data_IF_848959761417
#
_entry.id   IF_848959761417
#
_cell.length_a   1.000
_cell.length_b   1.000
_cell.length_c   1.000
_cell.angle_alpha   90.00
_cell.angle_beta   90.00
_cell.angle_gamma   90.00
#
_symmetry.space_group_name_H-M   'P 1'
#
loop_
_entity.id
_entity.type
_entity.pdbx_description
1 polymer ?
#
# COMPACT_ATOMS: atom_id res chain seq x y z
N UNK A 1 -9.53 16.89 27.76
CA UNK A 1 -10.51 16.51 26.51
C UNK A 1 -9.36 16.94 25.84
N UNK A 2 -9.25 16.11 24.12
CA UNK A 2 -8.99 16.95 23.41
C UNK A 2 -10.10 17.07 21.98
N UNK A 3 -9.41 18.60 21.99
CA UNK A 3 -10.25 19.07 21.01
C UNK A 3 -10.81 18.87 19.98
N UNK A 4 -12.06 18.52 19.30
CA UNK A 4 -12.47 18.09 18.03
C UNK A 4 -12.26 19.08 16.73
N UNK A 5 -11.82 19.00 15.69
CA UNK A 5 -11.50 20.05 14.43
C UNK A 5 -11.83 19.39 13.65
N UNK A 6 -13.06 20.31 13.54
CA UNK A 6 -13.86 20.14 12.34
C UNK A 6 -13.58 20.59 10.50
N UNK A 7 -12.62 22.03 10.81
CA UNK A 7 -12.24 21.98 9.69
C UNK A 7 -11.32 20.94 9.10
N UNK A 8 -10.86 19.95 9.62
CA UNK A 8 -10.56 18.23 9.11
C UNK A 8 -10.88 17.27 8.68
N UNK A 9 -12.93 17.94 8.56
CA UNK A 9 -13.41 16.54 8.75
C UNK A 9 -14.54 16.81 7.30
N UNK A 10 -14.68 15.94 6.35
CA UNK A 10 -15.18 16.01 4.96
C UNK A 10 -16.42 14.54 5.00
N UNK A 11 -17.21 14.89 4.28
CA UNK A 11 -18.12 14.20 3.57
C UNK A 11 -17.11 13.26 2.58
N UNK A 12 -17.62 11.80 2.29
CA UNK A 12 -18.05 11.30 1.12
C UNK A 12 -19.16 10.37 1.11
N UNK A 13 -19.45 10.56 -0.11
CA UNK A 13 -20.64 9.12 -0.53
C UNK A 13 -20.00 8.37 -1.45
N UNK A 14 -20.06 6.59 -0.89
CA UNK A 14 -19.63 5.36 -1.89
C UNK A 14 -21.01 4.87 -2.37
N UNK A 15 -20.55 4.93 -3.60
CA UNK A 15 -21.84 4.02 -4.31
C UNK A 15 -21.77 3.86 -5.66
N UNK A 16 -22.37 2.89 -5.93
CA UNK A 16 -22.43 2.47 -7.96
C UNK A 16 -23.43 3.41 -8.37
N UNK A 17 -24.21 3.96 -7.68
CA UNK A 17 -25.21 4.87 -8.51
C UNK A 17 -24.78 6.03 -9.04
N UNK A 18 -25.34 6.48 -10.63
CA UNK A 18 -24.71 8.06 -11.14
C UNK A 18 -25.51 9.14 -10.66
N UNK A 19 -26.96 8.43 -9.64
CA UNK A 19 -27.23 9.73 -8.75
C UNK A 19 -27.19 9.84 -7.32
N UNK A 20 -26.55 10.33 -6.99
CA UNK A 20 -26.02 10.62 -5.67
C UNK A 20 -27.14 11.04 -4.52
N UNK A 21 -27.74 11.07 -3.48
CA UNK A 21 -28.00 11.58 -2.43
C UNK A 21 -27.45 12.46 -1.49
N UNK A 22 -27.98 13.92 -1.86
CA UNK A 22 -27.44 14.70 -1.72
C UNK A 22 -27.80 15.65 0.01
N UNK A 23 -27.33 15.37 1.05
CA UNK A 23 -27.41 15.10 1.91
C UNK A 23 -26.71 16.17 2.49
N UNK A 24 -27.12 17.33 3.45
CA UNK A 24 -25.80 17.90 4.09
C UNK A 24 -25.60 17.82 5.72
N UNK A 25 -24.74 17.14 5.67
CA UNK A 25 -23.90 16.76 7.03
C UNK A 25 -23.57 17.86 8.25
N UNK A 26 -23.95 17.99 9.33
CA UNK A 26 -23.23 19.37 10.11
C UNK A 26 -22.77 18.26 11.41
N UNK A 27 -22.02 19.30 11.75
CA UNK A 27 -21.23 19.16 12.91
C UNK A 27 -21.10 20.57 13.61
N UNK A 28 -21.95 20.26 14.84
CA UNK A 28 -22.01 21.46 15.72
C UNK A 28 -22.73 22.39 14.50
N UNK A 29 -23.62 22.47 13.94
CA UNK A 29 -24.07 23.12 13.11
C UNK A 29 -23.09 23.66 11.60
N UNK A 30 -21.90 23.15 11.84
CA UNK A 30 -20.97 23.48 10.89
C UNK A 30 -21.17 22.46 9.60
N UNK A 31 -21.35 22.96 8.56
CA UNK A 31 -21.69 21.86 6.81
C UNK A 31 -20.50 21.25 7.25
N UNK A 32 -20.38 20.08 6.51
CA UNK A 32 -19.52 19.43 5.79
C UNK A 32 -19.62 19.40 4.43
N UNK A 33 -17.89 19.65 4.08
CA UNK A 33 -17.26 19.64 2.84
C UNK A 33 -17.37 18.42 2.09
N UNK A 34 -18.61 18.32 0.79
CA UNK A 34 -17.91 17.31 -0.14
C UNK A 34 -17.38 16.92 -1.10
N UNK A 35 -16.08 15.82 -0.69
CA UNK A 35 -15.02 15.46 -1.09
C UNK A 35 -15.29 14.03 -1.85
N UNK A 36 -14.70 14.08 -3.24
CA UNK A 36 -14.81 12.41 -4.06
C UNK A 36 -13.13 11.73 -3.74
N UNK A 37 -12.23 12.94 -3.14
CA UNK A 37 -11.11 12.03 -2.38
C UNK A 37 -10.90 12.26 -0.96
N UNK A 38 -10.51 11.78 -0.02
CA UNK A 38 -10.50 11.98 1.64
C UNK A 38 -8.87 10.91 1.65
N UNK A 39 -8.58 11.29 2.53
CA UNK A 39 -7.13 10.57 3.28
C UNK A 39 -7.95 10.38 4.71
N UNK A 40 -7.45 8.86 4.88
CA UNK A 40 -7.91 8.94 6.62
C UNK A 40 -6.64 8.01 6.97
N UNK A 41 -6.28 7.82 8.55
CA UNK A 41 -5.57 7.21 8.69
C UNK A 41 -4.18 6.77 7.66
N UNK A 42 -3.69 7.76 6.47
CA UNK A 42 -3.09 8.17 5.87
C UNK A 42 -3.22 7.13 4.30
N UNK A 43 -3.95 6.35 3.89
CA UNK A 43 -5.02 5.91 3.14
C UNK A 43 -6.03 6.74 2.38
N UNK A 44 -5.52 7.28 0.59
CA UNK A 44 -6.57 7.39 0.22
C UNK A 44 -7.97 7.18 -0.35
N UNK A 45 -9.05 7.49 -0.21
CA UNK A 45 -10.13 6.98 -0.93
C UNK A 45 -10.80 7.53 -1.51
N UNK A 46 -10.42 7.12 -2.71
CA UNK A 46 -11.99 7.62 -3.86
C UNK A 46 -13.15 7.47 -3.85
N UNK A 47 -14.12 8.23 -4.11
CA UNK A 47 -15.44 7.74 -4.03
C UNK A 47 -15.96 6.67 -4.68
N UNK A 48 -15.34 6.00 -5.85
CA UNK A 48 -15.46 4.83 -6.37
C UNK A 48 -14.78 3.86 -5.62
N UNK A 49 -14.00 3.57 -4.59
CA UNK A 49 -13.40 2.93 -3.88
C UNK A 49 -12.10 2.21 -4.91
N UNK A 50 -11.53 3.12 -6.19
CA UNK A 50 -10.61 2.59 -6.86
C UNK A 50 -9.23 2.05 -5.82
N UNK A 51 -9.02 2.60 -5.07
CA UNK A 51 -7.92 3.40 -4.77
C UNK A 51 -6.80 3.70 -5.25
N UNK A 52 -6.94 3.92 -7.04
CA UNK A 52 -5.73 4.08 -7.85
C UNK A 52 -4.98 5.21 -7.46
N UNK A 53 -5.26 6.45 -7.04
CA UNK A 53 -4.54 7.31 -6.27
C UNK A 53 -3.87 6.92 -5.62
N UNK A 54 -4.40 6.42 -4.31
CA UNK A 54 -3.69 5.89 -3.25
C UNK A 54 -2.66 4.69 -3.73
N UNK A 55 -2.45 4.07 -4.63
CA UNK A 55 -1.77 2.85 -4.94
C UNK A 55 -0.50 3.79 -5.88
N UNK A 56 -1.03 4.44 -6.35
CA UNK A 56 -0.19 5.11 -7.21
C UNK A 56 0.70 6.53 -6.44
N UNK A 57 0.39 6.48 -5.41
CA UNK A 57 1.21 7.90 -4.33
C UNK A 57 2.24 6.85 -3.23
N UNK A 58 1.62 5.71 -3.08
CA UNK A 58 1.91 4.47 -2.32
C UNK A 58 3.71 4.11 -3.10
N UNK A 59 3.39 3.72 -4.27
CA UNK A 59 4.44 2.96 -5.81
C UNK A 59 5.46 4.17 -5.33
N UNK A 60 4.66 5.37 -5.51
CA UNK A 60 6.07 6.48 -6.12
C UNK A 60 6.67 7.02 -4.51
N UNK A 61 5.69 6.93 -3.46
CA UNK A 61 6.65 6.98 -1.99
C UNK A 61 7.44 5.93 -1.88
N UNK A 62 7.64 4.27 -2.50
CA UNK A 62 7.94 3.52 -2.09
C UNK A 62 9.31 3.32 -3.08
N UNK A 63 9.03 3.81 -4.34
CA UNK A 63 10.42 4.03 -5.12
C UNK A 63 11.54 5.16 -4.92
N UNK A 64 10.81 6.43 -3.94
CA UNK A 64 11.28 7.59 -4.10
C UNK A 64 12.35 6.84 -2.62
N UNK A 65 11.87 5.96 -1.58
CA UNK A 65 12.60 5.24 -0.68
C UNK A 65 13.78 4.70 -1.26
N UNK A 66 13.28 3.44 -1.81
CA UNK A 66 14.15 2.61 -2.69
C UNK A 66 15.29 3.43 -3.48
N UNK A 67 15.16 4.51 -3.97
CA UNK A 67 16.12 5.49 -5.02
C UNK A 67 17.00 6.23 -3.69
N UNK A 68 16.64 6.45 -2.66
CA UNK A 68 17.48 6.61 -1.26
C UNK A 68 18.19 6.26 -0.92
N UNK A 69 17.91 4.69 -0.60
CA UNK A 69 18.94 3.49 0.14
C UNK A 69 19.66 3.35 -1.35
N UNK A 70 19.21 2.89 -2.46
CA UNK A 70 20.06 2.97 -3.56
C UNK A 70 21.33 3.84 -3.96
N UNK A 71 21.23 5.04 -3.49
CA UNK A 71 22.13 6.07 -3.72
C UNK A 71 23.14 5.93 -2.31
N UNK A 72 22.60 5.72 -1.35
CA UNK A 72 23.32 5.96 0.00
C UNK A 72 23.84 4.35 0.69
N UNK A 73 23.23 3.79 -0.09
CA UNK A 73 23.87 2.19 0.54
C UNK A 73 24.44 1.60 -0.63
N UNK A 74 24.87 2.09 -1.72
CA UNK A 74 25.34 1.40 -3.04
C UNK A 74 26.74 0.25 -2.21
N UNK A 75 27.53 0.87 -1.65
CA UNK A 75 28.13 -0.34 -1.05
C UNK A 75 27.92 -1.81 -0.29
N UNK A 76 26.61 -1.61 0.32
CA UNK A 76 26.69 -2.35 1.38
C UNK A 76 26.20 -3.85 0.39
N UNK A 77 26.42 -5.02 1.05
CA UNK A 77 25.83 -6.24 0.58
C UNK A 77 24.67 -6.54 0.49
N UNK A 78 24.03 -7.45 -0.63
CA UNK A 78 22.49 -7.70 -0.76
C UNK A 78 22.37 -8.18 0.64
N UNK A 79 22.19 -8.59 1.44
CA UNK A 79 21.90 -8.61 2.63
C UNK A 79 21.33 -7.23 3.25
N UNK A 80 22.41 -6.98 3.67
CA UNK A 80 21.79 -5.50 4.50
C UNK A 80 20.82 -4.54 3.41
N UNK A 81 20.76 -4.63 2.62
CA UNK A 81 20.08 -4.38 1.46
C UNK A 81 18.39 -4.36 1.60
N UNK A 82 18.52 -6.08 1.64
CA UNK A 82 17.56 -6.85 1.66
C UNK A 82 16.77 -6.06 3.26
N UNK A 83 17.63 -6.12 4.25
CA UNK A 83 16.70 -5.75 5.61
C UNK A 83 16.27 -4.22 5.51
N UNK A 84 17.11 -3.30 4.75
CA UNK A 84 16.66 -1.76 4.51
C UNK A 84 15.60 -1.84 3.58
N UNK A 85 15.40 -2.91 2.25
CA UNK A 85 14.53 -3.24 1.69
C UNK A 85 12.78 -2.92 2.65
N UNK A 86 12.48 -3.96 3.11
CA UNK A 86 12.02 -4.88 4.16
C UNK A 86 11.44 -3.45 4.89
N UNK A 87 12.65 -3.04 5.51
CA UNK A 87 11.88 -2.22 6.74
C UNK A 87 11.25 -0.53 6.32
N UNK A 88 12.02 -0.08 5.03
CA UNK A 88 11.71 0.98 4.42
C UNK A 88 10.55 1.04 3.40
N UNK A 89 11.13 0.17 2.63
CA UNK A 89 10.28 0.11 1.39
C UNK A 89 9.49 -0.49 1.25
N UNK A 90 8.77 -1.65 1.72
CA UNK A 90 8.45 -2.84 1.22
C UNK A 90 7.29 -2.51 2.59
N UNK A 91 7.55 -2.06 4.23
CA UNK A 91 6.21 -1.74 4.87
C UNK A 91 5.38 -0.50 4.42
N UNK A 92 5.99 0.26 3.24
CA UNK A 92 5.39 1.39 2.91
C UNK A 92 4.11 0.48 1.96
N UNK A 93 4.25 -0.45 1.41
CA UNK A 93 3.72 -1.34 0.00
C UNK A 93 3.07 -2.24 0.54
N UNK A 94 3.16 -2.83 2.12
CA UNK A 94 2.32 -3.35 3.38
C UNK A 94 1.37 -2.71 4.03
N UNK A 95 1.55 -1.68 4.13
CA UNK A 95 1.01 -0.52 5.19
C UNK A 95 -0.87 -0.04 4.65
N UNK A 96 -1.66 -0.67 5.43
CA UNK A 96 -3.37 -0.89 5.19
C UNK A 96 -3.52 -1.37 3.87
N UNK A 97 -2.51 -2.31 4.00
CA UNK A 97 -3.07 -3.34 2.53
C UNK A 97 -4.13 -4.13 2.11
N UNK A 98 -4.81 -4.44 3.42
CA UNK A 98 -5.67 -5.16 3.71
C UNK A 98 -7.10 -4.18 3.45
N UNK A 99 -6.67 -2.92 3.49
CA UNK A 99 -8.34 -2.39 2.58
C UNK A 99 -8.07 -1.59 1.49
N UNK A 100 -7.12 -1.66 0.58
CA UNK A 100 -6.63 -1.04 -0.75
C UNK A 100 -5.94 -2.00 -1.97
N UNK A 101 -6.06 -3.49 -1.64
CA UNK A 101 -5.27 -4.27 -2.24
C UNK A 101 -5.68 -4.18 -3.43
N UNK A 102 -5.39 -3.77 -4.17
CA UNK A 102 -5.62 -3.87 -5.94
C UNK A 102 -6.14 -4.99 -6.79
N UNK A 103 -7.43 -4.86 -7.31
CA UNK A 103 -8.09 -5.83 -7.84
C UNK A 103 -7.60 -5.73 -9.62
N UNK A 104 -7.21 -4.58 -9.75
CA UNK A 104 -6.61 -4.45 -11.63
C UNK A 104 -5.22 -4.94 -11.73
N UNK A 105 -5.02 -5.87 -12.71
CA UNK A 105 -4.09 -5.98 -13.16
C UNK A 105 -2.56 -5.01 -13.17
N UNK A 106 -3.43 -3.66 -13.81
CA UNK A 106 -2.56 -2.44 -14.15
C UNK A 106 -1.59 -1.94 -12.37
N UNK A 107 -2.55 -1.59 -11.32
CA UNK A 107 -2.33 -1.87 -10.39
C UNK A 107 -1.47 -2.58 -9.31
N UNK A 108 -1.69 -3.88 -9.83
CA UNK A 108 -0.89 -5.17 -9.04
C UNK A 108 0.50 -4.29 -9.99
N UNK A 109 0.66 -4.41 -10.92
CA UNK A 109 1.97 -4.68 -11.95
C UNK A 109 2.89 -3.33 -10.98
N UNK A 110 1.96 -2.17 -10.89
CA UNK A 110 2.93 -0.92 -10.32
C UNK A 110 3.10 -1.31 -9.25
N UNK A 111 2.67 -2.10 -8.39
CA UNK A 111 3.56 -1.87 -6.98
C UNK A 111 4.52 -3.39 -7.11
N UNK A 112 4.14 -4.28 -8.15
CA UNK A 112 5.44 -5.09 -8.35
C UNK A 112 6.46 -4.53 -8.74
N UNK A 113 6.16 -3.43 -9.74
CA UNK A 113 7.68 -2.99 -10.16
C UNK A 113 8.44 -2.24 -9.26
N UNK A 114 7.90 -1.82 -8.14
CA UNK A 114 8.94 -1.46 -6.92
C UNK A 114 9.63 -2.82 -6.44
N UNK A 115 9.24 -4.01 -5.69
CA UNK A 115 10.07 -4.68 -5.90
C UNK A 115 11.16 -5.05 -6.99
N UNK A 116 10.77 -5.51 -8.69
CA UNK A 116 11.43 -5.59 -9.39
C UNK A 116 12.73 -4.59 -9.79
N UNK A 117 11.87 -3.96 -9.53
CA UNK A 117 13.51 -2.43 -9.34
C UNK A 117 14.83 -2.99 -8.67
N UNK A 118 13.96 -3.30 -6.89
CA UNK A 118 15.07 -3.93 -6.41
C UNK A 118 15.69 -4.89 -6.33
N UNK A 119 14.91 -6.26 -6.89
CA UNK A 119 15.69 -7.19 -7.04
C UNK A 119 16.61 -7.20 -8.53
N UNK A 120 16.40 -6.12 -9.30
CA UNK A 120 17.26 -6.41 -10.32
C UNK A 120 18.80 -5.59 -10.15
N UNK A 121 18.56 -4.82 -9.20
CA UNK A 121 19.53 -4.24 -8.02
C UNK A 121 20.74 -5.33 -7.41
N UNK A 122 19.56 -6.08 -6.43
CA UNK A 122 20.26 -6.97 -5.89
C UNK A 122 20.98 -7.89 -6.91
N UNK A 123 20.51 -8.68 -7.79
CA UNK A 123 20.86 -9.23 -9.03
C UNK A 123 21.92 -8.99 -9.58
N UNK A 124 22.06 -7.39 -9.91
CA UNK A 124 23.47 -7.29 -10.71
C UNK A 124 24.75 -7.36 -9.53
N UNK A 125 24.24 -7.45 -8.34
CA UNK A 125 25.53 -7.29 -7.14
C UNK A 125 26.07 -8.79 -7.04
N UNK A 126 24.67 -9.96 -6.88
CA UNK A 126 25.28 -11.30 -7.12
C UNK A 126 25.97 -11.48 -8.62
N UNK A 127 25.90 -10.96 -9.55
CA UNK A 127 26.85 -10.86 -11.08
C UNK A 127 26.03 -11.64 -11.96
N UNK A 128 24.92 -11.39 -11.75
CA UNK A 128 24.18 -12.02 -12.55
C UNK A 128 23.90 -10.58 -14.07
N UNK A 129 23.47 -11.37 -15.40
CA UNK A 129 23.28 -10.24 -16.47
C UNK A 129 21.78 -9.98 -16.48
N UNK A 130 21.21 -9.35 -16.74
CA UNK A 130 19.48 -9.10 -17.22
C UNK A 130 18.92 -10.34 -17.77
N UNK A 131 19.81 -10.80 -19.12
CA UNK A 131 19.28 -12.00 -19.70
C UNK A 131 19.27 -13.49 -19.78
N UNK A 132 19.95 -13.13 -18.12
CA UNK A 132 20.38 -14.42 -17.59
C UNK A 132 19.65 -15.34 -16.43
N UNK A 133 18.35 -13.90 -15.71
CA UNK A 133 17.34 -14.78 -14.86
C UNK A 133 15.60 -13.86 -15.30
N UNK A 134 14.87 -14.51 -14.60
CA UNK A 134 13.46 -14.08 -14.99
C UNK A 134 13.36 -13.75 -13.37
N UNK A 135 11.96 -12.55 -12.72
CA UNK A 135 11.77 -12.16 -11.44
C UNK A 135 11.77 -13.10 -10.80
N UNK A 136 11.19 -14.84 -10.97
CA UNK A 136 10.85 -15.47 -10.24
C UNK A 136 12.22 -16.73 -9.41
N UNK A 137 13.21 -16.14 -10.68
CA UNK A 137 14.79 -16.77 -9.99
C UNK A 137 14.98 -15.67 -8.90
N UNK A 138 14.91 -14.79 -8.95
CA UNK A 138 16.23 -13.50 -8.32
C UNK A 138 14.76 -13.69 -6.70
N UNK A 139 13.94 -13.71 -7.07
CA UNK A 139 12.90 -14.05 -5.79
C UNK A 139 13.36 -15.68 -5.15
N UNK A 140 13.27 -16.40 -6.05
CA UNK A 140 14.05 -17.43 -5.30
C UNK A 140 15.54 -17.77 -4.53
N UNK A 141 16.20 -16.86 -5.42
CA UNK A 141 17.92 -17.02 -4.85
C UNK A 141 17.87 -16.36 -3.42
N UNK A 142 17.26 -15.10 -3.15
CA UNK A 142 17.10 -14.06 -2.55
C UNK A 142 16.36 -14.51 -1.07
N UNK A 143 15.52 -15.49 -1.59
CA UNK A 143 14.22 -15.78 0.05
C UNK A 143 13.62 -14.72 -0.55
N UNK A 144 13.01 -13.91 -0.98
CA UNK A 144 11.80 -13.05 -1.15
C UNK A 144 10.60 -13.38 -1.47
N UNK A 145 9.18 -13.35 -0.90
CA UNK A 145 8.17 -13.61 -1.87
C UNK A 145 7.42 -12.09 -2.40
N UNK A 146 6.99 -12.44 -3.57
CA UNK A 146 5.78 -11.70 -4.54
C UNK A 146 5.24 -10.83 -3.62
N UNK A 147 5.24 -9.39 -3.86
CA UNK A 147 4.01 -8.91 -2.94
C UNK A 147 2.35 -9.05 -2.77
N UNK A 148 2.33 -9.62 -3.99
CA UNK A 148 0.94 -10.27 -3.99
C UNK A 148 0.46 -11.30 -3.45
N UNK A 149 1.37 -11.99 -3.41
CA UNK A 149 1.45 -13.16 -2.22
C UNK A 149 1.50 -12.85 -0.82
N UNK A 150 2.06 -11.72 -0.30
CA UNK A 150 2.25 -11.19 0.93
C UNK A 150 0.99 -10.39 1.27
N UNK A 151 0.18 -10.13 0.33
CA UNK A 151 -1.56 -9.17 0.50
C UNK A 151 -2.00 -10.27 0.73
N UNK A 152 -2.02 -11.52 -0.27
CA UNK A 152 -2.74 -12.53 -0.07
C UNK A 152 -2.84 -13.26 1.45
N UNK A 153 -1.75 -13.40 2.24
CA UNK A 153 -1.45 -13.83 3.16
C UNK A 153 -2.13 -13.31 4.16
N UNK A 154 -1.74 -11.65 4.35
CA UNK A 154 -2.55 -10.76 5.05
C UNK A 154 -3.91 -10.70 4.96
N UNK A 155 -4.70 -10.63 3.63
CA UNK A 155 -6.00 -10.91 3.48
C UNK A 155 -6.66 -12.10 4.45
N UNK A 156 -5.93 -13.76 4.02
CA UNK A 156 -6.27 -14.44 4.79
C UNK A 156 -6.09 -14.72 6.24
N UNK A 157 -5.55 -14.42 6.68
CA UNK A 157 -5.01 -14.16 7.89
C UNK A 157 -5.93 -13.03 8.50
N UNK A 158 -6.37 -12.12 7.97
CA UNK A 158 -7.08 -11.29 8.68
C UNK A 158 -8.56 -11.91 9.02
N UNK A 159 -9.08 -12.50 7.57
CA UNK A 159 -10.05 -13.26 7.32
C UNK A 159 -10.34 -14.41 8.17
N UNK A 160 -9.55 -15.32 8.04
CA UNK A 160 -9.52 -16.56 9.61
C UNK A 160 -9.72 -15.75 11.17
N UNK A 161 -9.19 -14.80 11.12
CA UNK A 161 -9.30 -14.11 12.88
C UNK A 161 -10.63 -13.62 13.03
N UNK A 162 -11.20 -12.87 11.83
CA UNK A 162 -12.73 -12.74 11.81
C UNK A 162 -13.38 -13.63 12.33
N UNK A 163 -13.52 -14.94 11.30
CA UNK A 163 -14.33 -16.11 11.46
C UNK A 163 -14.21 -16.83 12.49
N UNK A 164 -12.64 -16.99 13.15
CA UNK A 164 -13.04 -17.54 14.66
C UNK A 164 -12.82 -16.47 15.92
N UNK A 165 -13.56 -15.01 15.96
CA UNK A 165 -13.38 -14.07 17.00
C UNK A 165 -12.08 -13.76 17.45
N UNK A 166 -11.00 -13.97 16.57
CA UNK A 166 -9.52 -13.43 17.09
C UNK A 166 -9.54 -11.96 17.13
N UNK A 167 -10.67 -11.24 16.00
CA UNK A 167 -10.09 -9.79 16.09
C UNK A 167 -10.85 -9.16 17.03
N UNK A 168 -9.82 -8.60 18.20
CA UNK A 168 -10.08 -7.93 19.09
C UNK A 168 -10.72 -6.53 18.83
N UNK A 169 -11.97 -6.36 19.01
CA UNK A 169 -13.03 -5.50 19.09
C UNK A 169 -13.64 -5.29 20.65
N UNK A 170 -12.97 -4.16 20.72
CA UNK A 170 -14.06 -3.79 22.11
C UNK A 170 -15.45 -3.80 21.90
N UNK A 171 -15.95 -3.38 21.05
CA UNK A 171 -17.15 -2.65 20.83
C UNK A 171 -18.28 -3.99 19.66
N UNK A 172 -17.77 -4.82 19.70
CA UNK A 172 -18.36 -6.51 18.79
C UNK A 172 -19.06 -7.02 19.90
#
# INVERSE_FOLDING_TARGET
MLYFNIKKCFKITFGRSREFVHYDYCINNVPLEARHNIKDLGINFDSKLTFKYHINETSAKALKMLGFILRNCNQFSVQTLKMLYFSLVRSVLEYGSLIWSPSYNSDIYSIERVQNKFLRVCAYKIGFIRQQYTYDDILSILNISPLHHRRCQADLCFLFKIINGYVQDPEL
#
